data_IF_678446718209
#
_entry.id   IF_678446718209
#
_cell.length_a   1.000
_cell.length_b   1.000
_cell.length_c   1.000
_cell.angle_alpha   90.00
_cell.angle_beta   90.00
_cell.angle_gamma   90.00
#
_symmetry.space_group_name_H-M   'P 1'
#
loop_
_entity.id
_entity.type
_entity.pdbx_description
1 polymer ?
#
# COMPACT_ATOMS: atom_id res chain seq x y z
N UNK A 1 19.71 5.72 -19.46
CA UNK A 1 20.82 6.63 -18.88
C UNK A 1 21.02 6.14 -17.39
N UNK A 2 22.29 5.52 -17.11
CA UNK A 2 22.38 5.45 -15.80
C UNK A 2 22.96 6.98 -15.01
N UNK A 3 22.81 6.79 -13.78
CA UNK A 3 23.39 7.78 -12.51
C UNK A 3 23.26 7.23 -11.24
N UNK A 4 23.99 8.13 -10.52
CA UNK A 4 24.26 7.70 -9.51
C UNK A 4 23.70 8.84 -8.22
N UNK A 5 22.90 8.31 -7.17
CA UNK A 5 22.16 9.55 -5.88
C UNK A 5 23.11 8.95 -4.51
N UNK A 6 24.14 10.14 -4.38
CA UNK A 6 25.36 9.55 -3.42
C UNK A 6 24.76 10.11 -2.40
N UNK A 7 24.86 10.20 -1.06
CA UNK A 7 24.29 10.76 0.29
C UNK A 7 23.09 10.29 0.35
N UNK A 8 22.48 9.28 0.20
CA UNK A 8 21.15 9.18 0.75
C UNK A 8 20.77 8.60 2.02
N UNK A 9 20.54 9.46 2.55
CA UNK A 9 19.58 9.28 4.01
C UNK A 9 18.18 8.39 4.11
N UNK A 10 18.02 7.33 4.00
CA UNK A 10 17.19 6.00 3.35
C UNK A 10 16.46 5.53 4.94
N UNK A 11 15.00 6.16 5.00
CA UNK A 11 14.44 5.36 6.32
C UNK A 11 13.73 4.88 5.94
N UNK A 12 13.69 3.19 6.82
CA UNK A 12 13.19 2.16 6.13
C UNK A 12 12.33 1.64 7.14
N UNK A 13 11.16 2.08 7.04
CA UNK A 13 10.49 1.61 8.89
C UNK A 13 11.19 2.42 9.86
N UNK A 14 11.50 2.11 10.85
CA UNK A 14 12.51 2.88 11.89
C UNK A 14 13.93 3.26 11.88
N UNK A 15 14.73 2.25 10.86
CA UNK A 15 15.99 2.52 10.41
C UNK A 15 16.33 3.52 9.42
N UNK A 16 17.56 4.31 10.12
CA UNK A 16 17.78 5.18 8.61
C UNK A 16 19.14 4.98 9.04
N UNK A 17 19.24 4.81 7.32
CA UNK A 17 20.45 4.03 7.02
C UNK A 17 21.51 5.26 5.83
N UNK A 18 22.46 5.32 5.87
CA UNK A 18 23.57 6.08 4.76
C UNK A 18 23.80 5.05 3.41
N UNK A 19 23.37 5.06 2.28
CA UNK A 19 23.84 4.78 1.37
C UNK A 19 24.28 5.16 -0.05
N UNK A 20 24.20 5.07 -1.02
CA UNK A 20 24.51 5.75 -2.19
C UNK A 20 23.54 4.91 -3.36
N UNK A 21 23.06 4.87 -4.15
CA UNK A 21 22.44 4.35 -5.51
C UNK A 21 22.76 4.25 -6.69
N UNK A 22 23.10 3.17 -7.14
CA UNK A 22 23.07 3.61 -8.40
C UNK A 22 21.50 3.15 -9.46
N UNK A 23 21.50 4.36 -10.51
CA UNK A 23 20.47 3.74 -10.74
C UNK A 23 20.01 3.47 -12.51
N UNK A 24 19.30 2.84 -13.07
CA UNK A 24 19.31 2.79 -14.26
C UNK A 24 17.77 2.49 -14.81
N UNK A 25 17.17 3.92 -15.53
CA UNK A 25 15.48 3.94 -15.96
C UNK A 25 14.89 4.56 -14.61
N UNK A 26 14.12 3.13 -14.70
CA UNK A 26 12.85 2.99 -13.61
C UNK A 26 13.25 2.51 -12.81
N UNK A 27 14.73 2.08 -12.21
CA UNK A 27 14.92 0.89 -11.58
C UNK A 27 16.02 1.23 -10.74
N UNK A 28 16.85 0.42 -9.27
CA UNK A 28 17.72 0.81 -8.48
C UNK A 28 18.78 -0.29 -9.19
N UNK A 29 19.94 -0.56 -9.87
CA UNK A 29 20.52 -1.51 -10.51
C UNK A 29 21.42 -1.92 -8.48
N UNK A 30 21.96 -1.16 -7.78
CA UNK A 30 22.19 -2.09 -6.64
C UNK A 30 22.27 -0.46 -5.47
N UNK A 31 22.47 -0.91 -4.41
CA UNK A 31 22.56 0.32 -3.40
C UNK A 31 23.87 -0.15 -2.43
N UNK A 32 25.10 0.66 -2.21
CA UNK A 32 26.24 0.08 -1.80
C UNK A 32 26.70 1.58 -1.15
N UNK A 33 27.66 1.62 0.34
CA UNK A 33 28.16 2.59 0.84
C UNK A 33 28.56 3.78 -0.44
N UNK A 34 28.87 3.07 -1.19
CA UNK A 34 29.72 4.59 -2.47
C UNK A 34 30.03 3.68 -3.77
N UNK A 35 30.03 4.48 -4.55
CA UNK A 35 30.68 4.18 -6.07
C UNK A 35 31.40 4.67 -6.84
N UNK A 36 32.58 4.97 -6.33
CA UNK A 36 33.99 5.43 -6.34
C UNK A 36 34.71 4.93 -7.99
N UNK A 37 34.49 3.85 -8.21
CA UNK A 37 34.66 3.76 -9.20
C UNK A 37 33.90 3.73 -10.61
N UNK A 38 33.19 4.67 -10.19
CA UNK A 38 31.67 4.71 -11.17
C UNK A 38 32.12 5.72 -11.98
N UNK A 39 31.70 6.75 -13.17
CA UNK A 39 32.23 7.71 -13.68
C UNK A 39 30.42 8.23 -14.42
N UNK A 40 29.52 8.15 -13.86
CA UNK A 40 27.94 8.25 -13.98
C UNK A 40 28.02 9.88 -13.40
N UNK A 41 26.59 10.74 -14.01
CA UNK A 41 25.97 11.25 -13.36
C UNK A 41 26.04 11.52 -11.65
N UNK A 42 26.10 12.39 -11.18
CA UNK A 42 26.05 12.20 -9.58
C UNK A 42 24.88 12.97 -9.18
N UNK A 43 23.68 12.79 -8.74
CA UNK A 43 23.00 13.60 -7.52
C UNK A 43 23.12 13.26 -5.92
N UNK A 44 23.56 14.69 -5.20
CA UNK A 44 23.77 14.57 -4.15
C UNK A 44 22.24 14.26 -3.27
N UNK A 45 22.86 13.55 -2.40
CA UNK A 45 21.25 13.86 -1.31
C UNK A 45 21.04 14.09 0.30
N UNK A 46 22.51 14.51 0.58
CA UNK A 46 22.66 14.74 1.78
C UNK A 46 21.83 15.24 2.35
N UNK A 47 21.07 16.49 2.22
CA UNK A 47 20.50 17.56 2.65
C UNK A 47 18.44 17.03 2.72
N UNK A 48 18.71 15.67 2.72
CA UNK A 48 17.06 15.25 2.92
C UNK A 48 17.44 13.65 3.13
N UNK A 49 15.92 13.29 3.75
CA UNK A 49 15.79 12.38 4.28
C UNK A 49 14.83 11.48 3.05
N UNK A 50 15.55 10.50 2.58
CA UNK A 50 14.82 9.45 1.43
C UNK A 50 14.20 8.48 2.26
N UNK A 51 12.20 8.58 1.92
CA UNK A 51 11.58 7.28 1.94
C UNK A 51 10.93 6.59 0.66
N UNK A 52 10.58 5.59 0.39
CA UNK A 52 9.60 4.79 0.00
C UNK A 52 8.16 5.72 -0.53
N UNK A 53 7.68 5.74 -1.57
CA UNK A 53 6.26 6.38 -2.21
C UNK A 53 5.22 5.64 -0.83
N UNK A 54 4.78 6.50 -0.36
CA UNK A 54 3.13 5.85 0.17
C UNK A 54 2.39 4.92 -0.57
N UNK A 55 1.89 3.88 0.56
CA UNK A 55 0.98 3.30 -0.12
C UNK A 55 -0.45 3.54 1.16
N UNK A 56 -1.55 4.39 0.66
CA UNK A 56 -2.72 4.45 0.86
C UNK A 56 -3.75 3.59 0.87
N UNK A 57 -4.55 3.44 2.13
CA UNK A 57 -6.09 2.85 1.52
C UNK A 57 -7.09 3.97 1.69
N UNK A 58 -7.72 3.65 0.63
CA UNK A 58 -8.97 4.57 0.21
C UNK A 58 -10.09 3.70 -0.39
N UNK A 59 -11.47 3.65 0.55
CA UNK A 59 -12.74 2.72 0.16
C UNK A 59 -13.45 3.44 -0.98
N UNK A 60 -13.24 4.28 -0.89
CA UNK A 60 -14.06 6.19 -1.10
C UNK A 60 -13.82 6.68 -1.94
N UNK A 61 -12.92 6.05 -2.97
CA UNK A 61 -12.76 7.22 -4.47
C UNK A 61 -13.87 7.29 -5.40
N UNK A 62 -13.81 8.97 -5.71
CA UNK A 62 -14.39 9.36 -6.49
C UNK A 62 -14.88 9.13 -7.76
N UNK A 63 -15.23 8.04 -8.33
CA UNK A 63 -15.12 7.15 -9.52
C UNK A 63 -16.39 8.02 -10.30
N UNK A 64 -17.48 9.02 -9.51
CA UNK A 64 -18.74 9.27 -10.82
C UNK A 64 -18.70 11.17 -10.87
N UNK A 65 -17.14 11.50 -10.05
CA UNK A 65 -17.13 12.97 -9.75
C UNK A 65 -16.53 13.50 -11.57
N UNK A 66 -16.83 14.88 -11.32
CA UNK A 66 -15.89 15.68 -12.75
C UNK A 66 -14.61 15.40 -12.53
N UNK A 67 -13.83 15.49 -13.79
CA UNK A 67 -12.48 15.26 -13.79
C UNK A 67 -12.02 15.97 -13.24
N UNK A 68 -12.02 17.99 -13.14
CA UNK A 68 -11.41 18.65 -11.88
C UNK A 68 -11.88 17.96 -10.37
N UNK A 69 -12.72 17.67 -10.29
CA UNK A 69 -12.92 17.03 -8.74
C UNK A 69 -12.28 15.99 -8.52
N UNK A 70 -12.16 14.85 -9.38
CA UNK A 70 -11.31 13.61 -9.21
C UNK A 70 -9.84 14.07 -9.32
N UNK A 71 -9.52 14.87 -10.15
CA UNK A 71 -7.62 15.85 -9.82
C UNK A 71 -7.65 16.30 -8.50
N UNK A 72 -8.46 16.85 -7.89
CA UNK A 72 -8.31 18.19 -6.70
C UNK A 72 -8.22 16.40 -5.29
N UNK A 73 -8.76 15.51 -5.40
CA UNK A 73 -8.87 14.53 -4.75
C UNK A 73 -8.21 14.01 -4.64
N UNK A 74 -7.24 13.41 -6.26
CA UNK A 74 -5.96 12.89 -6.30
C UNK A 74 -4.71 13.67 -5.80
N UNK A 75 -4.69 14.72 -6.23
CA UNK A 75 -3.52 15.79 -5.95
C UNK A 75 -3.63 15.99 -4.03
N UNK A 76 -4.97 16.64 -3.65
CA UNK A 76 -4.78 16.44 -2.18
C UNK A 76 -4.36 15.40 -1.55
N UNK A 77 -4.90 13.97 -1.63
CA UNK A 77 -5.31 12.86 -0.84
C UNK A 77 -4.13 12.13 -1.08
N UNK A 78 -3.54 11.90 -1.99
CA UNK A 78 -2.40 11.26 -2.08
C UNK A 78 -0.64 12.08 -2.88
N UNK A 79 -1.05 12.38 -3.64
CA UNK A 79 0.55 13.01 -4.39
C UNK A 79 0.74 13.76 -3.60
N UNK A 80 0.02 14.91 -2.70
CA UNK A 80 0.76 15.94 -1.95
C UNK A 80 1.13 15.37 -1.19
N UNK A 81 0.78 13.96 -0.40
CA UNK A 81 0.99 13.78 0.82
C UNK A 81 2.88 12.71 0.48
N UNK A 82 3.40 12.70 -1.07
CA UNK A 82 3.92 11.63 -1.37
C UNK A 82 3.46 9.57 -1.57
N UNK A 83 2.29 9.70 -1.75
CA UNK A 83 1.69 8.41 -2.09
C UNK A 83 1.50 8.39 -3.91
N UNK A 84 2.06 7.64 -4.15
CA UNK A 84 1.96 7.13 -5.74
C UNK A 84 1.15 5.73 -5.87
N UNK A 85 0.65 5.01 -4.76
CA UNK A 85 0.14 3.97 -5.09
C UNK A 85 -1.40 3.97 -4.16
N UNK A 86 -2.52 3.72 -4.52
CA UNK A 86 -3.65 3.70 -3.37
C UNK A 86 -4.47 1.80 -3.38
N UNK A 87 -4.01 1.19 -2.11
CA UNK A 87 -5.04 0.39 -2.05
C UNK A 87 -6.57 0.64 -1.84
N UNK A 88 -7.48 0.04 -2.60
CA UNK A 88 -8.95 0.28 -2.63
C UNK A 88 -9.87 -0.93 -2.97
N UNK A 89 -10.83 -0.76 -2.47
CA UNK A 89 -12.06 -2.20 -1.79
C UNK A 89 -13.12 -1.76 -3.25
N UNK A 90 -13.30 -3.23 -3.89
CA UNK A 90 -14.79 -3.02 -4.36
C UNK A 90 -15.72 -3.73 -3.51
N UNK A 91 -16.95 -3.29 -3.39
CA UNK A 91 -18.14 -3.92 -2.42
C UNK A 91 -18.63 -4.97 -3.54
N UNK A 92 -18.38 -6.58 -2.47
CA UNK A 92 -19.21 -7.89 -3.34
C UNK A 92 -20.30 -7.93 -2.54
N UNK A 93 -21.44 -8.18 -2.75
CA UNK A 93 -22.44 -8.59 -1.78
C UNK A 93 -23.31 -10.05 -2.38
N UNK A 94 -22.60 -10.43 -3.27
CA UNK A 94 -23.18 -11.75 -3.91
C UNK A 94 -21.57 -11.71 -4.58
N UNK A 95 -21.29 -13.58 -4.74
CA UNK A 95 -20.31 -14.14 -5.35
C UNK A 95 -20.39 -13.98 -6.63
N UNK A 96 -21.47 -14.07 -7.30
CA UNK A 96 -21.49 -13.74 -8.99
C UNK A 96 -21.11 -12.66 -9.42
N UNK A 97 -21.04 -11.87 -8.56
CA UNK A 97 -20.88 -9.94 -9.22
C UNK A 97 -18.94 -9.79 -9.07
N UNK A 98 -18.33 -10.50 -8.45
CA UNK A 98 -16.63 -10.47 -8.36
C UNK A 98 -16.41 -9.92 -9.49
N UNK A 99 -16.53 -11.19 -10.69
CA UNK A 99 -15.57 -10.61 -11.85
C UNK A 99 -16.31 -9.28 -12.31
N UNK A 100 -17.66 -9.18 -12.50
CA UNK A 100 -18.24 -7.68 -13.22
C UNK A 100 -17.69 -6.69 -12.66
N UNK A 101 -17.86 -6.63 -10.82
CA UNK A 101 -17.32 -5.53 -9.87
C UNK A 101 -15.67 -5.10 -10.28
N UNK A 102 -14.95 -6.24 -10.14
CA UNK A 102 -13.60 -6.16 -10.46
C UNK A 102 -13.55 -5.34 -11.63
N UNK A 103 -13.78 -5.46 -13.18
CA UNK A 103 -14.07 -5.03 -13.76
C UNK A 103 -14.20 -3.20 -14.34
N UNK A 104 -15.87 -3.40 -13.59
CA UNK A 104 -16.29 -2.04 -13.85
C UNK A 104 -15.08 -0.84 -12.73
N UNK A 105 -14.52 -1.51 -11.78
CA UNK A 105 -13.89 -0.78 -11.01
C UNK A 105 -11.86 -0.65 -11.46
N UNK A 106 -11.63 -1.03 -12.35
CA UNK A 106 -10.67 -1.47 -13.27
C UNK A 106 -10.78 0.03 -14.40
N UNK A 107 -12.41 -0.14 -14.80
CA UNK A 107 -12.67 1.13 -15.83
C UNK A 107 -13.02 2.17 -15.31
N UNK A 108 -13.55 2.13 -13.94
CA UNK A 108 -13.51 3.64 -13.47
C UNK A 108 -12.44 4.28 -13.04
N UNK A 109 -11.01 3.23 -13.18
CA UNK A 109 -9.65 3.63 -12.47
C UNK A 109 -8.85 3.89 -13.82
N UNK A 110 -9.24 3.83 -15.13
CA UNK A 110 -8.56 3.92 -16.03
C UNK A 110 -7.85 5.19 -15.94
N UNK A 111 -7.96 6.43 -15.52
CA UNK A 111 -7.74 7.60 -15.87
C UNK A 111 -7.39 8.12 -14.38
N UNK A 112 -6.84 6.85 -13.64
CA UNK A 112 -6.00 7.24 -12.66
C UNK A 112 -4.14 8.08 -12.97
N UNK A 113 -3.91 8.85 -12.02
CA UNK A 113 -2.96 9.48 -11.98
C UNK A 113 -1.62 8.47 -11.19
N UNK A 114 -2.39 7.77 -10.35
CA UNK A 114 -1.12 6.95 -9.75
C UNK A 114 -1.32 5.61 -9.98
N UNK A 115 -0.91 4.48 -9.27
CA UNK A 115 -1.21 3.19 -9.55
C UNK A 115 -2.10 2.69 -8.68
N UNK A 116 -2.33 1.60 -8.65
CA UNK A 116 -3.48 1.27 -7.66
C UNK A 116 -3.79 -0.43 -7.32
N UNK A 117 -4.13 -0.40 -6.56
CA UNK A 117 -4.51 -2.27 -6.20
C UNK A 117 -5.98 -2.38 -5.52
N UNK A 118 -6.83 -3.23 -6.34
CA UNK A 118 -7.74 -3.67 -5.72
C UNK A 118 -8.15 -4.75 -5.23
N UNK A 119 -8.38 -4.50 -4.03
CA UNK A 119 -9.31 -5.37 -3.12
C UNK A 119 -10.64 -5.56 -3.10
N UNK A 120 -11.34 -6.72 -2.32
CA UNK A 120 -12.46 -6.82 -2.26
C UNK A 120 -13.07 -6.71 -0.94
N UNK A 121 -14.34 -6.11 -0.18
CA UNK A 121 -15.41 -5.57 0.53
C UNK A 121 -16.36 -7.01 0.31
N UNK A 122 -16.46 -7.45 1.40
CA UNK A 122 -17.63 -8.42 1.71
C UNK A 122 -18.47 -8.30 2.99
N UNK A 123 -19.63 -8.90 3.03
CA UNK A 123 -19.59 -9.29 4.50
C UNK A 123 -19.54 -10.84 4.69
N UNK A 124 -19.59 -11.18 6.00
CA UNK A 124 -19.00 -12.45 6.62
C UNK A 124 -19.52 -13.46 5.57
N UNK A 125 -20.87 -13.73 5.55
CA UNK A 125 -21.69 -14.78 5.27
C UNK A 125 -21.29 -14.85 3.41
N UNK A 126 -20.59 -14.62 2.79
CA UNK A 126 -20.16 -14.85 0.94
C UNK A 126 -18.58 -15.01 1.15
N UNK A 127 -17.95 -15.03 2.38
CA UNK A 127 -16.78 -15.44 2.90
C UNK A 127 -16.68 -17.27 3.09
N UNK A 128 -16.69 -17.70 1.48
CA UNK A 128 -17.15 -19.03 1.09
C UNK A 128 -15.56 -19.88 0.70
N UNK A 129 -15.14 -21.24 0.52
CA UNK A 129 -14.28 -21.77 -0.10
C UNK A 129 -14.71 -21.37 -1.63
N UNK A 130 -15.94 -21.46 -2.09
CA UNK A 130 -16.16 -20.70 -3.72
C UNK A 130 -15.84 -19.72 -4.12
N UNK A 131 -16.36 -18.38 -2.82
CA UNK A 131 -15.17 -17.25 -3.42
C UNK A 131 -14.06 -16.70 -3.35
N UNK A 132 -13.06 -17.51 -2.29
CA UNK A 132 -11.79 -17.67 -1.84
C UNK A 132 -11.25 -18.17 -3.25
N UNK A 133 -12.05 -19.07 -3.51
CA UNK A 133 -11.31 -19.74 -5.48
C UNK A 133 -11.14 -18.39 -6.21
N UNK A 134 -12.58 -17.95 -6.32
CA UNK A 134 -12.59 -17.00 -7.73
C UNK A 134 -11.73 -15.22 -7.37
N UNK A 135 -11.55 -15.38 -5.94
CA UNK A 135 -10.42 -13.87 -5.52
C UNK A 135 -9.22 -14.22 -5.47
N UNK A 136 -8.73 -15.87 -5.91
CA UNK A 136 -7.82 -16.05 -5.85
C UNK A 136 -7.23 -16.61 -7.65
N UNK A 137 -8.25 -16.86 -8.24
CA UNK A 137 -8.07 -16.42 -9.82
C UNK A 137 -8.07 -15.14 -10.68
N UNK A 138 -8.75 -14.14 -9.72
CA UNK A 138 -8.97 -12.66 -9.93
C UNK A 138 -7.92 -12.29 -9.62
N UNK A 139 -6.48 -12.47 -8.55
CA UNK A 139 -5.44 -12.18 -7.94
C UNK A 139 -5.89 -11.12 -7.37
N UNK A 140 -7.28 -10.96 -6.30
CA UNK A 140 -7.47 -9.96 -5.40
C UNK A 140 -6.24 -10.08 -4.23
N UNK A 141 -5.42 -9.37 -3.67
CA UNK A 141 -4.82 -9.12 -3.06
C UNK A 141 -5.10 -9.31 -1.13
N UNK A 142 -6.34 -8.95 -1.23
CA UNK A 142 -7.27 -8.64 0.20
C UNK A 142 -8.15 -8.82 0.42
N UNK A 143 -8.80 -9.52 1.27
CA UNK A 143 -10.44 -9.72 1.80
C UNK A 143 -10.86 -9.08 2.59
N UNK A 144 -11.13 -7.69 2.68
CA UNK A 144 -11.97 -7.17 3.83
C UNK A 144 -13.65 -7.42 4.26
N UNK A 145 -13.39 -7.97 5.24
CA UNK A 145 -15.16 -8.20 6.14
C UNK A 145 -15.34 -7.48 6.98
N UNK A 146 -16.68 -6.92 6.46
CA UNK A 146 -17.82 -5.96 7.10
C UNK A 146 -18.15 -7.24 8.52
N UNK A 147 -17.69 -6.98 9.14
CA UNK A 147 -17.96 -7.54 10.52
C UNK A 147 -19.26 -6.82 11.76
N UNK A 148 -20.39 -6.67 11.42
CA UNK A 148 -21.58 -6.04 11.85
C UNK A 148 -21.49 -6.38 13.33
N UNK A 149 -21.59 -7.90 13.17
CA UNK A 149 -21.26 -8.72 14.73
C UNK A 149 -20.50 -9.10 14.75
N UNK A 150 -19.72 -9.18 15.89
CA UNK A 150 -18.38 -10.25 16.24
C UNK A 150 -18.76 -11.77 16.36
N UNK A 151 -20.30 -11.68 16.54
CA UNK A 151 -20.24 -13.37 17.71
C UNK A 151 -20.81 -13.97 16.00
N UNK A 152 -20.79 -13.68 14.55
CA UNK A 152 -21.04 -14.49 13.74
C UNK A 152 -19.62 -15.21 12.97
N UNK A 153 -18.62 -14.18 13.85
CA UNK A 153 -17.11 -14.96 13.47
C UNK A 153 -17.13 -16.23 14.47
N UNK A 154 -17.89 -17.07 15.17
CA UNK A 154 -17.76 -18.04 15.96
C UNK A 154 -18.28 -19.05 15.63
N UNK A 155 -19.35 -18.59 14.23
CA UNK A 155 -20.01 -19.80 13.38
C UNK A 155 -19.10 -20.46 12.49
N UNK A 156 -18.28 -19.41 11.75
CA UNK A 156 -17.88 -19.81 10.72
C UNK A 156 -16.96 -21.14 10.28
N UNK A 157 -16.33 -21.53 9.19
CA UNK A 157 -15.78 -22.60 9.28
C UNK A 157 -14.43 -22.38 9.13
N UNK A 158 -13.77 -21.60 9.79
CA UNK A 158 -12.20 -21.02 9.68
C UNK A 158 -11.68 -22.10 8.73
N UNK A 159 -11.06 -23.50 9.13
CA UNK A 159 -10.57 -24.35 9.30
C UNK A 159 -10.79 -24.58 7.36
N UNK A 160 -11.99 -24.53 6.40
CA UNK A 160 -12.09 -24.86 5.24
C UNK A 160 -11.45 -23.56 4.51
N UNK A 161 -11.97 -22.06 5.51
CA UNK A 161 -11.17 -20.49 4.94
C UNK A 161 -9.75 -21.04 4.53
N UNK A 162 -9.36 -21.15 5.66
CA UNK A 162 -7.53 -21.20 5.48
C UNK A 162 -7.51 -22.08 4.65
N UNK A 163 -7.61 -23.60 4.38
CA UNK A 163 -7.18 -24.32 3.14
C UNK A 163 -7.56 -23.73 1.77
N UNK A 164 -8.98 -22.52 1.36
CA UNK A 164 -9.18 -22.61 0.57
C UNK A 164 -7.77 -21.17 0.13
N UNK A 165 -8.07 -20.52 1.41
CA UNK A 165 -6.79 -19.25 0.83
C UNK A 165 -5.22 -20.06 0.41
N UNK A 166 -4.92 -21.41 1.02
CA UNK A 166 -3.51 -21.89 0.67
C UNK A 166 -3.62 -21.96 -0.68
N UNK A 167 -2.54 -21.67 -1.56
CA UNK A 167 -1.30 -21.22 -1.19
C UNK A 167 -1.09 -19.77 -1.55
N UNK A 168 -2.59 -18.82 -2.03
CA UNK A 168 -2.28 -17.71 -1.68
C UNK A 168 -2.18 -16.58 -0.98
N UNK A 169 -2.98 -16.86 -0.02
CA UNK A 169 -2.47 -16.50 1.38
C UNK A 169 -3.05 -15.10 1.21
N UNK A 170 -4.03 -14.69 0.45
CA UNK A 170 -4.13 -13.40 0.59
C UNK A 170 -4.78 -13.11 1.99
N UNK A 171 -4.48 -12.49 3.05
CA UNK A 171 -5.12 -11.90 4.40
C UNK A 171 -6.46 -11.53 4.23
N UNK A 172 -7.22 -11.75 5.34
CA UNK A 172 -8.48 -11.11 5.61
C UNK A 172 -8.48 -9.33 6.66
N UNK A 173 -8.87 -8.92 6.14
CA UNK A 173 -9.22 -7.23 6.68
C UNK A 173 -10.10 -7.33 8.00
N UNK A 174 -10.20 -7.10 8.87
CA UNK A 174 -11.32 -6.72 9.76
C UNK A 174 -11.87 -5.16 8.71
N UNK A 175 -13.27 -4.71 8.93
CA UNK A 175 -13.91 -3.28 9.30
C UNK A 175 -15.09 -3.63 9.99
N UNK A 176 -15.21 -2.60 10.84
CA UNK A 176 -15.93 -2.60 12.24
C UNK A 176 -16.67 -1.32 11.92
N UNK A 177 -17.99 -1.30 12.60
CA UNK A 177 -18.76 -0.32 12.24
C UNK A 177 -18.08 1.05 13.21
N UNK A 178 -18.44 2.49 12.74
CA UNK A 178 -17.61 3.03 13.01
C UNK A 178 -18.37 3.60 14.54
N UNK A 179 -19.65 3.23 14.98
CA UNK A 179 -20.58 3.65 16.11
C UNK A 179 -20.18 2.58 17.02
N UNK A 180 -19.21 2.11 16.68
CA UNK A 180 -18.21 1.15 18.42
C UNK A 180 -17.73 1.79 19.00
N UNK A 181 -17.90 2.11 20.10
CA UNK A 181 -17.18 3.10 21.59
C UNK A 181 -15.36 2.56 21.25
N UNK A 182 -14.45 3.71 21.51
CA UNK A 182 -13.21 2.96 21.61
C UNK A 182 -13.21 1.36 22.14
N UNK A 183 -13.39 1.45 23.67
CA UNK A 183 -13.51 0.23 23.82
C UNK A 183 -14.19 -1.35 23.52
N UNK A 184 -15.21 -1.10 22.85
CA UNK A 184 -15.70 -1.83 22.41
C UNK A 184 -15.05 -2.51 20.72
N UNK A 185 -14.90 -0.96 20.26
CA UNK A 185 -13.43 -1.55 18.75
C UNK A 185 -12.38 -2.11 19.21
N UNK A 186 -11.78 -1.56 20.85
CA UNK A 186 -10.56 -2.23 21.08
C UNK A 186 -10.97 -3.81 21.33
N UNK A 187 -11.98 -4.25 22.42
CA UNK A 187 -12.45 -5.78 22.05
C UNK A 187 -12.66 -6.62 20.95
N UNK A 188 -13.27 -6.12 19.92
CA UNK A 188 -13.72 -6.44 18.25
C UNK A 188 -12.38 -6.90 17.64
N UNK A 189 -11.26 -5.81 17.82
CA UNK A 189 -9.88 -5.57 17.52
C UNK A 189 -9.50 -6.91 17.86
N UNK A 190 -9.05 -7.66 19.56
CA UNK A 190 -8.92 -8.72 20.44
C UNK A 190 -8.95 -9.80 19.58
N UNK A 191 -10.80 -9.75 19.82
CA UNK A 191 -11.25 -11.17 19.31
C UNK A 191 -10.66 -11.23 18.29
N UNK A 192 -10.83 -10.70 16.88
CA UNK A 192 -10.41 -10.64 16.04
C UNK A 192 -9.11 -10.92 15.82
N UNK A 193 -7.84 -10.52 16.45
CA UNK A 193 -6.78 -10.79 16.60
C UNK A 193 -6.61 -12.38 17.32
N UNK A 194 -7.08 -12.70 17.97
CA UNK A 194 -7.12 -14.17 18.97
C UNK A 194 -7.62 -15.28 17.96
N UNK A 195 -8.67 -15.47 17.66
CA UNK A 195 -9.81 -16.16 16.11
C UNK A 195 -8.70 -16.43 15.55
N UNK A 196 -7.54 -15.12 14.49
CA UNK A 196 -7.01 -15.44 13.22
C UNK A 196 -5.64 -16.28 13.63
N UNK A 197 -4.93 -15.99 15.19
CA UNK A 197 -4.13 -16.55 15.57
C UNK A 197 -4.09 -18.25 15.57
N UNK A 198 -5.56 -18.58 16.33
CA UNK A 198 -5.83 -19.88 16.62
C UNK A 198 -6.30 -20.21 15.69
N UNK A 199 -6.85 -20.03 14.80
CA UNK A 199 -7.43 -20.94 13.40
C UNK A 199 -6.09 -20.91 12.67
N UNK A 200 -4.76 -19.83 12.62
CA UNK A 200 -3.78 -19.91 11.94
C UNK A 200 -4.27 -19.36 10.29
N UNK A 201 -5.02 -18.27 10.18
CA UNK A 201 -5.88 -17.98 9.13
C UNK A 201 -5.08 -16.23 9.07
N UNK A 202 -4.31 -16.16 7.30
CA UNK A 202 -3.57 -14.92 6.93
C UNK A 202 -4.59 -14.39 7.08
N UNK A 203 -3.88 -12.76 8.17
CA UNK A 203 -4.90 -11.85 8.56
C UNK A 203 -4.28 -10.96 8.74
N UNK A 204 -4.62 -9.51 8.47
CA UNK A 204 -4.44 -8.73 9.11
C UNK A 204 -4.33 -8.12 10.53
N UNK A 205 -3.45 -7.77 11.56
CA UNK A 205 -4.02 -7.78 13.22
C UNK A 205 -5.40 -5.89 13.10
N UNK A 206 -5.53 -5.67 12.51
CA UNK A 206 -5.61 -3.88 12.79
C UNK A 206 -6.67 -3.57 11.75
N UNK A 207 -7.85 -2.72 12.06
CA UNK A 207 -8.38 -2.33 10.77
C UNK A 207 -7.66 -1.55 10.17
N UNK A 208 -7.55 -0.77 8.87
CA UNK A 208 -6.72 -0.07 7.79
C UNK A 208 -7.57 1.77 7.83
N UNK A 209 -7.06 1.86 8.47
CA UNK A 209 -7.13 4.00 8.61
C UNK A 209 -7.45 4.47 7.44
N UNK A 210 -8.32 4.92 6.95
CA UNK A 210 -8.28 5.89 5.64
C UNK A 210 -6.95 6.77 6.01
N UNK A 211 -6.58 7.28 5.04
CA UNK A 211 -5.54 8.33 4.49
C UNK A 211 -4.47 8.32 5.13
N UNK A 212 -4.14 7.27 5.68
CA UNK A 212 -2.97 6.64 6.35
C UNK A 212 -1.92 5.96 5.64
N UNK A 213 -0.64 6.14 5.78
CA UNK A 213 0.15 5.26 5.25
C UNK A 213 0.18 3.66 5.94
N UNK A 214 -0.44 2.46 4.56
CA UNK A 214 -0.46 1.03 5.42
C UNK A 214 0.72 0.70 6.05
N UNK A 215 0.95 -0.05 7.16
CA UNK A 215 2.34 -0.53 7.81
C UNK A 215 2.64 -2.14 7.01
N UNK A 216 3.86 -1.57 7.07
CA UNK A 216 5.25 -2.50 6.59
C UNK A 216 4.41 -3.92 6.09
N UNK A 217 3.83 -4.30 7.79
CA UNK A 217 3.32 -5.92 8.20
C UNK A 217 2.43 -6.22 7.06
N UNK A 218 1.52 -4.90 7.11
CA UNK A 218 0.28 -5.24 5.97
C UNK A 218 0.48 -5.02 4.60
N UNK A 219 1.23 -4.60 4.12
CA UNK A 219 1.95 -4.33 2.90
C UNK A 219 2.61 -5.69 2.42
N UNK A 220 3.75 -6.03 3.43
CA UNK A 220 3.88 -7.65 3.22
C UNK A 220 3.04 -8.87 3.12
N UNK A 221 1.77 -8.83 3.75
CA UNK A 221 0.71 -9.55 4.02
C UNK A 221 0.15 -9.80 3.01
N UNK A 222 -0.15 -8.90 2.23
CA UNK A 222 -0.77 -8.06 0.98
C UNK A 222 0.31 -8.37 -0.42
N UNK A 223 0.89 -8.33 -0.15
CA UNK A 223 2.30 -8.40 -1.70
C UNK A 223 2.11 -7.31 -1.80
N UNK A 224 1.78 -6.02 -1.84
CA UNK A 224 2.08 -4.80 -2.31
C UNK A 224 3.44 -4.26 -1.85
N UNK A 225 3.80 -4.99 -1.11
CA UNK A 225 5.05 -4.98 -0.85
C UNK A 225 6.04 -6.45 -1.48
N UNK A 226 7.01 -6.66 -1.89
CA UNK A 226 7.79 -5.60 -1.88
C UNK A 226 7.82 -4.84 -4.07
N UNK A 227 6.80 -5.29 -3.99
CA UNK A 227 6.48 -4.97 -5.89
C UNK A 227 6.60 -2.83 -5.77
N UNK A 228 5.75 -2.86 -4.71
CA UNK A 228 5.48 -1.11 -4.67
C UNK A 228 6.05 -1.24 -3.01
N UNK A 229 6.69 0.65 -2.81
CA UNK A 229 7.03 1.12 -1.50
C UNK A 229 8.02 -0.03 -1.35
N UNK A 230 8.66 0.27 -2.04
CA UNK A 230 10.55 -0.56 -1.83
C UNK A 230 11.72 0.41 -2.89
N UNK A 231 12.80 0.55 -1.91
CA UNK A 231 13.88 1.04 -2.13
C UNK A 231 14.72 -0.16 -2.30
N UNK A 232 15.10 -1.09 -2.45
CA UNK A 232 16.08 -2.47 -2.00
C UNK A 232 16.51 -2.21 -4.00
N UNK A 233 17.91 -2.95 -4.38
CA UNK A 233 18.11 -3.90 -5.36
C UNK A 233 17.29 -4.02 -6.30
N UNK A 234 17.63 -3.80 -7.31
CA UNK A 234 16.31 -4.57 -8.04
C UNK A 234 14.81 -3.70 -8.25
N UNK A 235 14.89 -2.95 -7.44
CA UNK A 235 13.31 -2.53 -6.93
C UNK A 235 12.95 -1.15 -8.09
N UNK A 236 11.81 -0.92 -8.00
CA UNK A 236 11.38 0.66 -8.33
C UNK A 236 11.90 1.70 -8.17
N UNK A 237 12.08 2.87 -8.97
CA UNK A 237 12.75 3.85 -8.20
C UNK A 237 11.48 4.88 -7.98
N UNK A 238 11.05 4.63 -7.02
CA UNK A 238 9.59 5.44 -6.32
C UNK A 238 10.21 5.78 -4.94
N UNK A 239 10.25 6.92 -4.61
CA UNK A 239 11.31 7.13 -3.46
C UNK A 239 10.78 9.10 -3.38
N UNK A 240 10.21 9.40 -2.05
CA UNK A 240 10.04 10.84 -1.66
C UNK A 240 11.36 11.14 -0.63
N UNK A 241 11.33 12.83 -0.91
CA UNK A 241 13.05 13.56 0.00
C UNK A 241 11.76 14.39 0.85
N UNK A 242 12.03 14.30 1.85
CA UNK A 242 11.99 15.36 3.02
C UNK A 242 13.33 16.20 3.37
N UNK A 243 13.39 17.46 3.33
CA UNK A 243 14.10 18.15 4.08
C UNK A 243 14.94 17.65 5.30
N UNK A 244 15.85 17.37 5.59
CA UNK A 244 16.60 17.02 6.74
C UNK A 244 16.41 18.61 7.78
N UNK A 245 16.02 17.92 8.50
CA UNK A 245 16.00 19.27 9.99
C UNK A 245 15.23 18.71 11.15
N UNK A 246 15.65 19.69 12.31
CA UNK A 246 15.23 18.59 13.46
C UNK A 246 14.16 18.07 14.16
N UNK A 247 13.14 18.48 13.18
CA UNK A 247 11.41 17.66 13.38
C UNK A 247 11.43 16.51 12.72
N UNK A 248 12.04 16.62 11.59
CA UNK A 248 12.48 15.22 10.42
C UNK A 248 13.63 14.20 11.07
N UNK A 249 14.52 14.47 11.69
CA UNK A 249 15.47 13.48 11.89
C UNK A 249 15.33 12.51 13.09
N UNK A 250 14.35 12.60 13.79
CA UNK A 250 14.16 11.63 14.48
C UNK A 250 12.43 11.20 14.55
N UNK A 251 12.47 11.50 13.51
CA UNK A 251 10.91 10.62 13.06
C UNK A 251 11.73 9.37 12.37
N UNK A 252 10.47 8.35 12.36
CA UNK A 252 10.28 7.06 11.62
C UNK A 252 9.50 7.78 10.17
N UNK A 253 9.49 6.04 9.07
CA UNK A 253 8.61 6.69 8.28
C UNK A 253 7.35 7.31 7.98
N UNK A 254 6.26 6.31 9.16
CA UNK A 254 5.26 7.42 9.58
C UNK A 254 4.82 8.63 9.91
N UNK A 255 6.14 8.87 10.91
CA UNK A 255 6.34 10.32 11.21
C UNK A 255 6.46 11.09 10.92
N UNK A 256 7.50 10.71 9.38
CA UNK A 256 7.75 11.71 8.10
C UNK A 256 6.51 12.04 7.56
N UNK A 257 5.63 11.23 7.16
CA UNK A 257 4.47 11.17 6.51
C UNK A 257 3.99 12.21 6.91
N UNK A 258 3.64 12.28 8.47
CA UNK A 258 2.35 13.42 9.15
C UNK A 258 3.56 15.16 8.96
N UNK A 259 4.66 14.67 8.26
CA UNK A 259 5.36 15.84 8.18
C UNK A 259 5.45 16.49 7.08
N UNK A 260 4.21 16.22 6.26
CA UNK A 260 3.93 17.23 4.71
C UNK A 260 4.96 17.91 4.36
N UNK A 261 4.69 18.95 5.38
CA UNK A 261 5.28 20.21 4.66
C UNK A 261 6.89 20.23 4.81
N UNK A 262 7.57 19.25 4.87
CA UNK A 262 8.84 19.23 4.55
C UNK A 262 9.16 18.54 3.76
N UNK A 263 7.78 17.48 3.09
CA UNK A 263 7.82 16.77 1.58
C UNK A 263 8.22 17.58 0.92
N UNK A 264 9.59 17.75 0.13
CA UNK A 264 9.78 18.47 -1.43
C UNK A 264 9.91 17.78 -2.71
N UNK A 265 10.01 16.59 -2.91
CA UNK A 265 10.48 15.94 -3.75
C UNK A 265 9.69 14.44 -3.88
N UNK A 266 8.54 14.14 -5.07
CA UNK A 266 8.37 13.14 -5.25
C UNK A 266 8.90 12.57 -5.90
N UNK A 267 8.90 11.57 -6.33
CA UNK A 267 9.56 10.72 -7.55
C UNK A 267 8.61 9.28 -7.89
N UNK A 268 8.27 8.99 -9.00
CA UNK A 268 7.67 7.60 -9.18
C UNK A 268 7.63 7.55 -10.72
N UNK A 269 8.43 6.19 -10.25
CA UNK A 269 8.82 5.40 -11.64
C UNK A 269 9.78 6.50 -12.07
N UNK A 270 11.13 6.58 -11.56
CA UNK A 270 12.14 7.43 -12.30
C UNK A 270 11.73 8.72 -12.49
N UNK A 271 10.08 9.25 -12.89
CA UNK A 271 10.06 10.44 -13.18
C UNK A 271 9.44 11.55 -12.15
N UNK A 272 10.32 12.68 -11.39
CA UNK A 272 9.42 13.51 -10.72
C UNK A 272 8.30 13.78 -11.08
N UNK A 273 7.24 13.41 -9.35
CA UNK A 273 5.37 13.58 -10.31
C UNK A 273 5.36 15.06 -9.31
N UNK A 274 6.26 15.34 -8.15
CA UNK A 274 6.17 16.62 -7.50
C UNK A 274 7.25 17.07 -6.91
N UNK A 275 7.46 18.29 -7.06
CA UNK A 275 8.56 19.20 -7.20
C UNK A 275 7.97 20.61 -5.74
N UNK A 276 7.91 20.55 -4.84
CA UNK A 276 7.90 21.79 -4.10
C UNK A 276 6.34 21.96 -4.57
N UNK A 277 5.63 22.90 -4.60
CA UNK A 277 4.05 23.19 -4.54
C UNK A 277 3.49 22.49 -6.27
N UNK A 278 4.71 22.16 -6.59
CA UNK A 278 4.29 21.83 -8.50
C UNK A 278 4.42 20.38 -8.28
N UNK A 279 2.93 19.83 -9.00
CA UNK A 279 2.62 18.97 -9.22
C UNK A 279 2.55 18.54 -11.13
N UNK A 280 3.28 17.38 -11.35
CA UNK A 280 2.97 16.96 -12.70
C UNK A 280 2.00 15.67 -13.10
N UNK A 281 0.75 16.27 -13.17
CA UNK A 281 -0.26 15.79 -13.00
C UNK A 281 -0.62 15.84 -14.60
N UNK A 282 -0.31 13.65 -14.48
CA UNK A 282 -0.82 13.01 -16.34
C UNK A 282 -2.04 12.14 -15.63
N UNK A 283 -3.17 12.17 -16.17
CA UNK A 283 -4.18 11.30 -16.31
C UNK A 283 -3.75 9.98 -16.52
N UNK A 284 -4.36 8.50 -16.44
CA UNK A 284 -4.47 7.35 -16.77
C UNK A 284 -2.69 6.79 -16.76
N UNK A 285 -1.73 7.78 -16.20
CA UNK A 285 -0.54 7.40 -15.86
C UNK A 285 -0.21 6.07 -14.94
N UNK A 286 -1.30 5.84 -14.46
CA UNK A 286 -1.22 4.82 -12.96
C UNK A 286 -1.82 3.23 -13.52
N UNK A 287 -1.38 2.46 -12.97
CA UNK A 287 -1.46 0.89 -13.55
C UNK A 287 -1.80 -0.02 -12.37
N UNK A 288 -3.01 -0.58 -12.80
CA UNK A 288 -3.56 -1.59 -11.82
C UNK A 288 -2.15 -3.21 -11.52
N UNK A 289 -1.80 -2.39 -10.14
CA UNK A 289 -0.72 -3.68 -9.60
C UNK A 289 -0.73 -4.68 -9.27
N UNK A 290 -0.95 -6.10 -9.94
CA UNK A 290 -1.35 -7.26 -9.78
C UNK A 290 -0.59 -8.43 -8.91
N UNK A 291 -1.07 -8.40 -8.19
CA UNK A 291 -0.34 -9.22 -7.22
C UNK A 291 0.12 -10.45 -7.80
N UNK A 292 0.64 -11.47 -7.54
CA UNK A 292 0.68 -12.70 -8.01
C UNK A 292 0.93 -14.02 -6.93
N UNK A 293 1.64 -12.77 -6.11
CA UNK A 293 2.30 -13.50 -4.36
C UNK A 293 1.84 -13.08 -2.89
N UNK A 294 0.59 -12.72 -2.64
CA UNK A 294 0.73 -12.56 -1.39
C UNK A 294 1.38 -12.85 -0.06
N UNK A 295 1.88 -12.57 0.80
CA UNK A 295 2.45 -13.00 2.05
C UNK A 295 3.82 -13.84 1.31
N UNK A 296 4.31 -13.24 0.55
CA UNK A 296 6.17 -14.36 0.24
C UNK A 296 6.76 -13.61 1.31
N UNK A 297 6.62 -12.18 1.62
CA UNK A 297 8.01 -11.93 2.67
C UNK A 297 7.49 -11.72 4.25
N UNK A 298 6.45 -12.84 4.21
CA UNK A 298 5.83 -12.46 6.02
C UNK A 298 6.89 -13.43 6.92
N UNK A 299 7.34 -13.06 7.52
CA UNK A 299 8.23 -13.90 8.70
C UNK A 299 7.82 -14.29 9.68
N UNK A 300 6.19 -14.70 9.84
CA UNK A 300 5.27 -15.97 10.44
C UNK A 300 3.48 -15.38 10.25
N UNK A 301 2.96 -16.13 10.34
CA UNK A 301 1.58 -16.32 10.75
C UNK A 301 1.16 -16.60 12.21
#
# INVERSE_FOLDING_TARGET
MAYIIDNVHLMKGQALTETSMLVEGQRILASKSGFNRYNYLRMDADEYIMTPTHVLFDPNLPFTGSFKERKEYYLRNFIMKGSTVVLTTVTVRFERELEEKLKEAKSDLIDSPIDFVLAVSIPPRILTPGFIRKCKRARVPAIFLEIQDISELGKMPWGWIREALFPYNCPLIPIFPESSGKKDRMYQINVWSELMKKEKVPSAPEDLDEAVPISKSILKKTGIFPLKSNLQSGGELSYNLYKKNAETTHRDERGLFYQSKHLVVTVDKGKVLRAGSEVYYRPGKGENVIIKTPGFFTENY
#
